data_IF_773934275720
#
_entry.id   IF_773934275720
#
_cell.length_a   1.000
_cell.length_b   1.000
_cell.length_c   1.000
_cell.angle_alpha   90.00
_cell.angle_beta   90.00
_cell.angle_gamma   90.00
#
_symmetry.space_group_name_H-M   'P 1'
#
loop_
_entity.id
_entity.type
_entity.pdbx_description
1 polymer ?
#
# COMPACT_ATOMS: atom_id res chain seq x y z
N UNK A 1 -5.54 12.96 -13.90
CA UNK A 1 -5.22 11.66 -12.78
C UNK A 1 -3.90 11.73 -12.42
N UNK A 2 -3.30 11.62 -11.16
CA UNK A 2 -2.19 12.13 -11.28
C UNK A 2 -1.79 11.39 -9.33
N UNK A 3 -0.50 11.30 -8.91
CA UNK A 3 -0.29 11.29 -7.61
C UNK A 3 0.09 12.76 -6.81
N UNK A 4 -0.42 12.78 -5.71
CA UNK A 4 -0.12 13.72 -4.82
C UNK A 4 -0.27 12.95 -2.79
N UNK A 5 0.26 14.39 -2.40
CA UNK A 5 0.12 13.94 -1.08
C UNK A 5 -0.95 13.60 -0.25
N UNK A 6 -1.58 12.85 0.03
CA UNK A 6 -3.07 12.41 0.96
C UNK A 6 -3.29 13.49 2.53
N UNK A 7 -4.41 14.11 2.07
CA UNK A 7 -4.83 15.21 3.37
C UNK A 7 -5.30 14.25 3.79
N UNK A 8 -5.81 15.11 5.22
CA UNK A 8 -6.94 15.08 6.05
C UNK A 8 -8.41 14.58 5.56
N UNK A 9 -8.77 15.54 4.73
CA UNK A 9 -9.66 15.65 3.79
C UNK A 9 -10.07 14.62 3.24
N UNK A 10 -9.05 14.42 2.79
CA UNK A 10 -9.30 12.68 1.53
C UNK A 10 -9.20 11.64 2.45
N UNK A 11 -9.53 11.13 3.82
CA UNK A 11 -9.21 10.38 4.63
C UNK A 11 -10.47 9.74 5.01
N UNK A 12 -11.73 10.94 5.02
CA UNK A 12 -13.26 10.68 5.26
C UNK A 12 -13.37 10.27 4.16
N UNK A 13 -13.28 10.63 2.94
CA UNK A 13 -13.86 9.87 1.59
C UNK A 13 -13.05 8.67 1.34
N UNK A 14 -12.29 8.25 1.38
CA UNK A 14 -11.43 7.37 0.80
C UNK A 14 -11.08 5.66 1.77
N UNK A 15 -11.79 6.82 2.84
CA UNK A 15 -11.90 5.36 3.99
C UNK A 15 -13.14 4.08 3.68
N UNK A 16 -14.53 4.78 3.63
CA UNK A 16 -15.63 3.94 3.14
C UNK A 16 -15.43 2.83 1.80
N UNK A 17 -14.94 3.67 1.06
CA UNK A 17 -14.37 3.78 -0.59
C UNK A 17 -13.48 1.97 -0.49
N UNK A 18 -12.54 1.99 0.25
CA UNK A 18 -11.59 1.22 0.26
C UNK A 18 -12.63 -0.23 1.16
N UNK A 19 -13.12 0.13 2.08
CA UNK A 19 -13.96 -1.17 3.02
C UNK A 19 -14.69 -1.62 2.00
N UNK A 20 -15.26 -1.18 1.27
CA UNK A 20 -15.63 -2.05 -0.01
C UNK A 20 -15.12 -3.22 -0.31
N UNK A 21 -13.66 -2.65 -0.92
CA UNK A 21 -12.77 -3.85 -1.20
C UNK A 21 -12.78 -5.08 -0.43
N UNK A 22 -13.01 -6.40 -1.77
CA UNK A 22 -12.63 -7.84 -0.96
C UNK A 22 -11.73 -7.41 -0.10
N UNK A 23 -10.67 -7.48 -0.16
CA UNK A 23 -9.13 -7.68 0.45
C UNK A 23 -9.54 -7.03 2.35
N UNK A 24 -10.11 -6.13 2.40
CA UNK A 24 -10.44 -5.27 3.01
C UNK A 24 -11.36 -6.07 4.31
N UNK A 25 -12.38 -6.54 3.77
CA UNK A 25 -13.54 -7.35 4.17
C UNK A 25 -13.07 -8.95 4.53
N UNK A 26 -12.11 -9.40 3.88
CA UNK A 26 -10.89 -10.45 4.32
C UNK A 26 -10.30 -10.39 5.52
N UNK A 27 -9.71 -8.75 5.86
CA UNK A 27 -9.24 -8.79 6.88
C UNK A 27 -9.90 -7.95 8.10
N UNK A 28 -10.96 -7.59 7.76
CA UNK A 28 -12.11 -6.96 9.05
C UNK A 28 -12.15 -6.06 9.00
N UNK A 29 -11.40 -5.40 8.04
CA UNK A 29 -10.98 -3.80 8.32
C UNK A 29 -12.48 -2.95 8.00
N UNK A 30 -13.05 -2.71 8.29
CA UNK A 30 -14.37 -1.81 8.78
C UNK A 30 -14.01 -0.01 8.18
N UNK A 31 -14.51 0.75 7.57
CA UNK A 31 -14.52 2.27 7.27
C UNK A 31 -13.97 3.26 8.23
N UNK A 32 -14.59 2.91 9.71
CA UNK A 32 -14.05 3.66 10.79
C UNK A 32 -12.81 3.34 11.18
N UNK A 33 -12.23 1.54 11.27
CA UNK A 33 -11.15 1.48 11.18
C UNK A 33 -9.71 1.83 10.42
N UNK A 34 -10.17 1.81 8.91
CA UNK A 34 -9.15 2.66 7.87
C UNK A 34 -9.26 3.95 8.02
N UNK A 35 -9.96 4.58 8.52
CA UNK A 35 -10.19 5.95 8.61
C UNK A 35 -9.28 6.60 10.16
N UNK A 36 -9.79 5.63 11.29
CA UNK A 36 -9.00 6.10 12.40
C UNK A 36 -6.98 5.60 12.10
N UNK A 37 -6.53 4.68 11.06
CA UNK A 37 -5.97 4.15 11.52
C UNK A 37 -4.78 4.78 10.27
N UNK A 38 -5.52 5.22 9.47
CA UNK A 38 -4.88 6.85 8.39
C UNK A 38 -4.82 8.06 9.08
N UNK A 39 -5.60 8.28 9.63
CA UNK A 39 -5.42 9.74 10.42
C UNK A 39 -4.61 9.68 11.53
N UNK A 40 -4.18 8.11 12.46
CA UNK A 40 -2.97 7.70 12.83
C UNK A 40 -1.75 8.06 12.44
N UNK A 41 -1.67 7.36 10.83
CA UNK A 41 -0.62 7.32 9.91
C UNK A 41 -0.08 8.67 9.52
N UNK A 42 -0.82 9.87 9.15
CA UNK A 42 -0.55 11.07 9.12
C UNK A 42 0.00 11.84 10.59
N UNK A 43 -0.58 11.56 11.26
CA UNK A 43 -0.06 11.81 12.71
C UNK A 43 1.57 11.91 13.00
N UNK A 44 1.54 10.54 12.71
CA UNK A 44 3.06 10.01 12.75
C UNK A 44 3.94 10.34 11.70
N UNK A 45 3.66 11.09 10.54
CA UNK A 45 4.29 10.78 9.53
C UNK A 45 4.93 10.06 9.11
N UNK A 46 3.66 9.01 8.51
CA UNK A 46 4.11 8.12 7.72
C UNK A 46 3.98 8.38 6.29
N UNK A 47 4.26 7.61 5.74
CA UNK A 47 4.31 8.21 3.71
C UNK A 47 2.79 7.70 3.81
N UNK A 48 2.39 8.68 3.23
CA UNK A 48 0.64 8.96 2.64
C UNK A 48 1.02 9.59 1.01
N UNK A 49 0.17 8.76 -0.29
CA UNK A 49 0.33 8.86 -1.41
C UNK A 49 -0.96 8.64 -2.25
N UNK A 50 -1.89 10.14 -2.44
CA UNK A 50 -3.28 9.66 -2.87
C UNK A 50 -2.64 9.27 -4.47
N UNK A 51 -4.11 8.89 -5.00
CA UNK A 51 -4.34 8.81 -6.86
C UNK A 51 -5.45 9.54 -6.61
N UNK A 52 -5.41 10.56 -7.55
CA UNK A 52 -6.56 11.95 -7.89
C UNK A 52 -7.13 11.30 -9.11
N UNK A 53 -8.32 11.39 -8.94
CA UNK A 53 -8.88 11.42 -10.49
C UNK A 53 -10.13 12.72 -10.39
N UNK A 54 -10.05 13.98 -10.99
CA UNK A 54 -11.17 14.66 -10.83
C UNK A 54 -10.96 15.31 -9.68
N UNK A 55 -10.06 15.53 -9.01
CA UNK A 55 -9.78 16.46 -7.63
C UNK A 55 -10.47 15.48 -6.31
N UNK A 56 -10.73 14.12 -6.75
CA UNK A 56 -10.63 13.20 -5.60
C UNK A 56 -9.83 12.26 -5.49
N UNK A 57 -9.73 11.98 -3.96
CA UNK A 57 -8.94 10.77 -4.14
C UNK A 57 -9.70 9.38 -4.05
N UNK A 58 -9.16 8.55 -5.00
CA UNK A 58 -9.50 7.50 -5.53
C UNK A 58 -8.77 5.80 -5.02
N UNK A 59 -8.05 6.26 -4.51
CA UNK A 59 -6.21 5.04 -4.46
C UNK A 59 -5.56 6.13 -2.89
N UNK A 60 -4.74 4.87 -2.71
CA UNK A 60 -3.38 5.78 -1.46
C UNK A 60 -2.49 4.71 -1.72
N UNK A 61 -1.09 5.11 -1.71
CA UNK A 61 -0.58 4.25 -1.06
C UNK A 61 0.51 4.89 0.43
N UNK A 62 0.61 3.86 1.55
CA UNK A 62 0.87 4.25 2.98
C UNK A 62 1.80 3.20 2.97
N UNK A 63 3.33 4.07 3.31
CA UNK A 63 4.73 3.63 3.69
C UNK A 63 5.19 4.03 4.88
N UNK A 64 6.09 3.29 4.89
CA UNK A 64 7.09 3.84 6.21
C UNK A 64 8.69 3.63 5.49
N UNK A 65 8.75 4.89 5.58
CA UNK A 65 10.51 5.11 4.86
C UNK A 65 11.49 4.19 5.66
N UNK A 66 11.32 3.63 6.21
CA UNK A 66 12.47 2.87 6.67
C UNK A 66 11.27 1.64 7.87
N UNK A 67 10.55 1.24 7.60
CA UNK A 67 9.93 0.47 8.19
C UNK A 67 10.27 -1.24 8.20
N UNK A 68 11.37 -1.39 7.27
CA UNK A 68 12.22 -2.92 7.59
C UNK A 68 13.20 -2.55 8.02
N UNK A 69 13.21 -3.31 9.20
CA UNK A 69 14.74 -3.49 9.72
C UNK A 69 15.46 -2.26 9.80
N UNK A 70 14.56 -0.80 9.90
CA UNK A 70 15.65 0.40 10.02
C UNK A 70 16.33 0.75 8.63
N UNK A 71 16.45 -0.41 7.77
CA UNK A 71 16.89 -0.26 6.52
C UNK A 71 16.47 -0.48 5.38
N UNK A 72 15.41 -0.80 5.10
CA UNK A 72 14.38 -0.06 3.96
C UNK A 72 12.99 -0.10 4.06
N UNK A 73 12.81 1.22 3.01
CA UNK A 73 11.78 0.93 2.97
C UNK A 73 9.98 -0.14 3.54
N UNK A 74 9.00 0.17 4.03
CA UNK A 74 7.86 -0.71 3.86
C UNK A 74 6.84 -0.19 3.38
N UNK A 75 6.18 -0.57 2.18
CA UNK A 75 5.00 -0.67 1.64
C UNK A 75 3.28 -0.91 2.43
N UNK A 76 2.90 -0.50 3.22
CA UNK A 76 2.25 -1.46 4.22
C UNK A 76 0.77 -1.67 3.33
N UNK A 77 0.39 -0.35 2.53
CA UNK A 77 -0.87 -0.61 1.72
C UNK A 77 -0.56 0.17 0.22
N UNK A 78 -0.98 -0.49 -0.88
CA UNK A 78 -1.88 0.06 -2.05
C UNK A 78 -2.99 -0.22 -2.00
N UNK A 79 -3.98 0.52 -2.11
CA UNK A 79 -5.28 -0.07 -2.56
C UNK A 79 -5.98 1.56 -3.40
N UNK A 80 -6.84 0.65 -4.15
CA UNK A 80 -7.65 1.89 -5.21
C UNK A 80 -9.20 1.67 -5.03
N UNK A 81 -9.92 2.24 -5.02
CA UNK A 81 -11.40 2.35 -5.01
C UNK A 81 -11.61 1.71 -6.20
N UNK A 82 -12.98 0.64 -5.68
CA UNK A 82 -13.40 0.60 -7.57
C UNK A 82 -13.77 1.24 -8.15
N UNK A 83 -13.51 1.11 -9.81
CA UNK A 83 -13.79 1.82 -10.64
C UNK A 83 -12.26 2.70 -11.06
N UNK A 84 -11.37 2.62 -9.98
CA UNK A 84 -10.15 3.19 -10.43
C UNK A 84 -9.54 2.28 -10.41
N UNK A 85 -9.09 1.08 -10.87
CA UNK A 85 -8.44 0.35 -10.68
C UNK A 85 -7.80 -0.16 -12.56
N UNK A 86 -6.89 -0.37 -12.82
CA UNK A 86 -6.80 -0.97 -14.06
C UNK A 86 -5.99 0.43 -15.09
N UNK A 87 -5.77 1.59 -14.78
CA UNK A 87 -6.05 2.46 -14.93
C UNK A 87 -4.38 2.93 -15.12
N UNK A 88 -3.48 2.20 -14.63
CA UNK A 88 -1.68 2.07 -14.09
C UNK A 88 -1.52 3.02 -12.66
N UNK A 89 -2.85 3.31 -12.52
CA UNK A 89 -2.88 3.77 -10.69
C UNK A 89 -2.20 3.34 -9.73
N UNK A 90 -2.12 1.84 -9.56
CA UNK A 90 -1.19 1.42 -8.79
C UNK A 90 0.32 0.96 -9.44
N UNK A 91 0.89 1.30 -10.18
CA UNK A 91 2.03 1.46 -10.72
C UNK A 91 2.17 3.23 -10.99
N UNK A 92 1.94 4.11 -10.82
CA UNK A 92 1.72 5.02 -10.85
C UNK A 92 2.33 5.11 -8.93
N UNK A 93 1.76 4.56 -7.86
CA UNK A 93 1.67 5.61 -6.62
C UNK A 93 2.91 4.13 -6.38
N UNK A 94 3.53 3.02 -6.81
CA UNK A 94 4.35 2.55 -6.67
C UNK A 94 5.53 3.08 -7.03
N UNK A 95 5.54 3.65 -7.97
CA UNK A 95 6.56 4.04 -8.53
C UNK A 95 6.96 5.49 -7.40
N UNK A 96 6.17 5.88 -7.14
CA UNK A 96 6.36 6.56 -6.41
C UNK A 96 6.41 7.16 -4.97
N UNK A 97 6.34 5.62 -3.97
CA UNK A 97 6.92 4.94 -3.36
C UNK A 97 8.27 4.52 -3.44
N UNK A 98 8.96 4.13 -4.39
CA UNK A 98 9.94 3.60 -4.78
C UNK A 98 10.85 5.00 -4.72
N UNK A 99 10.62 6.05 -5.31
CA UNK A 99 11.02 7.59 -5.35
C UNK A 99 11.27 8.06 -4.06
N UNK A 100 10.26 7.82 -3.19
CA UNK A 100 10.81 8.53 -1.53
C UNK A 100 11.18 7.44 -1.17
N UNK A 101 11.47 6.23 -1.19
CA UNK A 101 11.99 5.12 -0.37
C UNK A 101 13.66 5.55 -0.79
N UNK A 102 13.97 5.64 -2.08
CA UNK A 102 15.25 6.01 -2.31
C UNK A 102 15.82 7.19 -2.30
N UNK A 103 15.31 7.87 -1.63
CA UNK A 103 15.81 9.57 -0.61
C UNK A 103 16.78 8.94 0.38
N UNK A 104 16.49 7.90 1.15
CA UNK A 104 16.79 7.33 2.54
C UNK A 104 17.39 5.98 2.46
N UNK A 105 16.86 5.06 1.40
CA UNK A 105 17.15 3.75 1.03
C UNK A 105 17.21 3.34 -0.22
N UNK A 106 17.88 1.92 -0.27
CA UNK A 106 18.04 1.52 -1.58
C UNK A 106 17.09 -0.03 -1.45
N UNK A 107 16.12 0.14 -0.16
CA UNK A 107 15.98 -1.57 -0.30
C UNK A 107 13.95 -1.09 -0.53
N UNK A 108 13.85 -1.91 -0.97
CA UNK A 108 11.82 -1.56 -0.51
C UNK A 108 11.26 -3.20 -0.65
N UNK A 109 10.26 -2.90 0.58
CA UNK A 109 9.79 -4.36 0.95
C UNK A 109 8.17 -4.31 0.90
N UNK A 110 7.66 -5.43 0.57
CA UNK A 110 6.04 -5.00 1.12
C UNK A 110 5.77 -6.56 1.39
N UNK A 111 4.82 -6.58 1.88
CA UNK A 111 4.18 -8.32 2.19
C UNK A 111 2.91 -8.58 1.51
N UNK A 112 2.52 -9.63 0.44
CA UNK A 112 1.23 -9.76 0.02
C UNK A 112 0.65 -11.27 0.58
N UNK A 113 -0.38 -11.23 0.46
CA UNK A 113 -1.38 -12.60 1.03
C UNK A 113 -0.96 -13.19 0.03
N UNK A 114 -0.88 -14.35 0.30
CA UNK A 114 -0.33 -16.24 0.09
C UNK A 114 -1.79 -16.27 -1.17
N UNK A 115 -3.29 -15.84 -1.29
CA UNK A 115 -4.01 -15.81 -2.10
C UNK A 115 -4.03 -14.78 -2.95
N UNK A 116 -3.39 -13.83 -2.91
CA UNK A 116 -3.51 -12.61 -3.69
C UNK A 116 -2.74 -12.68 -4.45
N UNK A 117 -2.69 -14.03 -5.62
CA UNK A 117 -2.27 -14.00 -7.18
C UNK A 117 -2.42 -12.64 -7.74
N UNK A 118 -2.88 -11.60 -7.84
CA UNK A 118 -3.12 -10.64 -8.80
C UNK A 118 -1.75 -9.63 -8.21
N UNK A 119 -1.93 -9.68 -6.93
CA UNK A 119 -1.12 -8.57 -6.75
C UNK A 119 0.23 -9.29 -6.48
N UNK A 120 0.97 -10.41 -6.53
CA UNK A 120 1.68 -11.14 -6.46
C UNK A 120 2.60 -10.98 -7.87
N UNK A 121 1.64 -11.48 -9.23
CA UNK A 121 2.33 -10.83 -10.34
C UNK A 121 2.55 -9.03 -10.98
N UNK A 122 1.67 -8.79 -9.87
CA UNK A 122 1.95 -6.94 -10.18
C UNK A 122 3.43 -6.18 -9.68
N UNK A 123 3.86 -7.44 -8.81
CA UNK A 123 4.85 -6.81 -8.32
C UNK A 123 6.27 -7.83 -8.59
N UNK A 124 5.88 -8.69 -8.59
CA UNK A 124 6.80 -9.77 -9.59
C UNK A 124 7.10 -9.14 -11.15
N UNK A 125 6.35 -8.27 -11.54
CA UNK A 125 6.41 -7.76 -13.08
C UNK A 125 7.39 -6.76 -13.26
N UNK A 126 7.48 -5.91 -11.72
CA UNK A 126 8.27 -4.36 -11.38
C UNK A 126 9.50 -4.71 -10.15
N UNK A 127 9.82 -6.21 -10.86
CA UNK A 127 11.34 -6.16 -9.90
C UNK A 127 11.05 -6.34 -8.77
N UNK A 128 9.84 -6.72 -8.10
CA UNK A 128 10.51 -7.51 -6.92
C UNK A 128 10.61 -9.11 -6.76
N UNK A 129 11.25 -9.44 -5.67
CA UNK A 129 11.45 -10.78 -5.96
C UNK A 129 10.96 -11.44 -4.47
N UNK A 130 10.56 -12.83 -4.29
CA UNK A 130 9.85 -13.51 -3.22
C UNK A 130 11.14 -13.90 -2.16
N UNK A 131 11.10 -13.35 -1.03
CA UNK A 131 12.29 -14.25 -0.43
C UNK A 131 11.78 -14.52 0.82
N UNK A 132 10.54 -14.74 1.52
CA UNK A 132 10.06 -15.04 2.80
C UNK A 132 9.00 -15.04 2.21
N UNK A 133 8.12 -16.39 4.02
CA UNK A 133 6.60 -16.16 4.29
C UNK A 133 6.28 -15.96 5.46
N UNK A 134 5.68 -15.44 5.90
CA UNK A 134 5.58 -15.50 7.52
C UNK A 134 4.03 -16.35 8.00
N UNK A 135 3.81 -17.37 7.85
CA UNK A 135 2.93 -18.14 7.94
C UNK A 135 1.97 -17.52 9.68
N UNK A 136 0.77 -17.35 9.20
CA UNK A 136 -0.07 -16.69 10.53
C UNK A 136 -0.13 -15.35 10.96
N UNK A 137 0.82 -14.34 10.77
CA UNK A 137 1.19 -13.11 10.70
C UNK A 137 0.05 -12.59 10.85
N UNK A 138 -1.38 -12.69 10.22
CA UNK A 138 -2.52 -11.58 10.82
C UNK A 138 -2.99 -12.29 10.80
N UNK A 139 -3.85 -13.47 9.63
CA UNK A 139 -4.42 -14.64 9.60
C UNK A 139 -4.39 -15.75 10.46
N UNK A 140 -4.83 -16.20 11.04
CA UNK A 140 -4.00 -18.26 11.08
C UNK A 140 -3.79 -18.70 9.63
N UNK A 141 -4.68 -18.82 8.68
CA UNK A 141 -4.95 -19.35 7.93
C UNK A 141 -3.88 -18.88 6.83
N UNK A 142 -3.38 -17.92 6.73
CA UNK A 142 -2.85 -17.12 5.59
C UNK A 142 -1.69 -16.91 5.80
N UNK A 143 -0.75 -17.42 4.53
CA UNK A 143 0.84 -16.71 5.05
C UNK A 143 0.88 -15.26 3.98
N UNK A 144 1.51 -14.52 5.15
CA UNK A 144 2.09 -13.24 3.85
C UNK A 144 3.42 -13.50 3.94
N UNK A 145 3.37 -13.21 1.94
CA UNK A 145 4.70 -13.30 1.59
C UNK A 145 5.74 -12.31 1.10
N UNK A 146 7.05 -12.24 1.75
CA UNK A 146 7.74 -11.34 1.71
C UNK A 146 8.52 -10.93 0.68
N UNK A 147 8.52 -10.08 -0.24
CA UNK A 147 8.89 -9.31 -1.51
C UNK A 147 9.81 -8.10 -0.66
N UNK A 148 10.50 -7.62 -1.71
CA UNK A 148 12.08 -7.35 -1.85
C UNK A 148 12.47 -6.93 -3.27
N UNK A 149 12.77 -5.14 -3.51
CA UNK A 149 13.61 -4.98 -4.35
C UNK A 149 14.51 -4.28 -4.19
N UNK A 150 15.52 -4.53 -4.82
CA UNK A 150 16.80 -2.96 -4.70
C UNK A 150 16.63 -2.27 -5.85
N UNK A 151 16.49 -1.06 -5.10
CA UNK A 151 16.30 0.15 -5.80
C UNK A 151 17.23 0.60 -7.07
N UNK A 152 18.28 0.35 -6.49
CA UNK A 152 19.24 1.01 -6.90
C UNK A 152 20.75 -0.21 -6.41
#
# INVERSE_FOLDING_TARGET
MSVRQLSQDDVAQLAPALAELPLMARYGRSAARIEADLAAALARGDGLLAWEVAGVARGLAWFLREGTFGMGGYLRLIALAEGAQGGGAGAALLAAFEAEVLRVSRHAFLLVSDFNLPAQRFYEQRGYARVGALPGLVLPEVAELVYWKRLR
#
